data_IF_433189904347
#
_entry.id   IF_433189904347
#
_cell.length_a   1.000
_cell.length_b   1.000
_cell.length_c   1.000
_cell.angle_alpha   90.00
_cell.angle_beta   90.00
_cell.angle_gamma   90.00
#
_symmetry.space_group_name_H-M   'P 1'
#
loop_
_entity.id
_entity.type
_entity.pdbx_description
1 polymer ?
#
# COMPACT_ATOMS: atom_id res chain seq x y z
N UNK A 1 -15.31 -13.89 -20.00
CA UNK A 1 -16.44 -14.36 -19.02
C UNK A 1 -16.75 -16.02 -19.03
N UNK A 2 -16.13 -16.58 -19.46
CA UNK A 2 -16.71 -17.76 -19.96
C UNK A 2 -16.65 -19.03 -18.68
N UNK A 3 -17.75 -19.62 -18.57
CA UNK A 3 -17.85 -20.55 -17.28
C UNK A 3 -17.25 -20.13 -15.85
N UNK A 4 -17.68 -19.50 -14.96
CA UNK A 4 -17.38 -19.41 -13.85
C UNK A 4 -18.69 -19.66 -12.72
N UNK A 5 -19.73 -20.46 -13.56
CA UNK A 5 -21.08 -20.74 -13.19
C UNK A 5 -20.46 -21.43 -11.92
N UNK A 6 -20.92 -21.58 -10.70
CA UNK A 6 -20.81 -22.15 -9.45
C UNK A 6 -19.05 -21.82 -9.12
N UNK A 7 -18.89 -21.86 -9.27
CA UNK A 7 -16.89 -21.12 -9.02
C UNK A 7 -17.09 -20.14 -7.67
N UNK A 8 -16.14 -20.81 -7.05
CA UNK A 8 -16.33 -20.82 -5.21
C UNK A 8 -14.42 -20.20 -5.24
N UNK A 9 -14.47 -18.99 -5.00
CA UNK A 9 -12.94 -18.47 -4.28
C UNK A 9 -12.69 -17.75 -3.23
N UNK A 10 -11.69 -17.52 -2.78
CA UNK A 10 -11.20 -17.28 -0.93
C UNK A 10 -11.28 -15.86 -1.88
N UNK A 11 -11.71 -14.54 -0.50
CA UNK A 11 -11.94 -13.28 -0.69
C UNK A 11 -10.51 -13.15 -1.49
N UNK A 12 -9.53 -13.16 -0.83
CA UNK A 12 -8.19 -12.39 -1.35
C UNK A 12 -7.97 -12.79 -3.11
N UNK A 13 -8.65 -14.10 -3.16
CA UNK A 13 -8.30 -14.42 -5.11
C UNK A 13 -9.15 -13.22 -5.51
N UNK A 14 -10.76 -12.78 -5.08
CA UNK A 14 -11.60 -12.52 -5.62
C UNK A 14 -11.06 -11.03 -5.86
N UNK A 15 -10.56 -10.50 -4.79
CA UNK A 15 -9.87 -9.28 -4.63
C UNK A 15 -9.00 -9.19 -6.32
N UNK A 16 -7.97 -9.89 -6.05
CA UNK A 16 -6.71 -10.10 -6.64
C UNK A 16 -7.27 -10.30 -8.14
N UNK A 17 -8.01 -10.70 -8.35
CA UNK A 17 -8.81 -10.89 -9.94
C UNK A 17 -9.57 -9.46 -10.02
N UNK A 18 -10.39 -8.85 -9.09
CA UNK A 18 -10.74 -7.66 -9.70
C UNK A 18 -9.82 -6.43 -9.07
N UNK A 19 -8.65 -6.68 -8.75
CA UNK A 19 -8.14 -5.18 -8.94
C UNK A 19 -7.04 -5.33 -10.10
N UNK A 20 -5.91 -6.39 -10.71
CA UNK A 20 -4.97 -6.86 -10.97
C UNK A 20 -5.02 -7.90 -11.89
N UNK A 21 -6.25 -8.46 -12.44
CA UNK A 21 -6.20 -9.46 -13.24
C UNK A 21 -5.62 -8.96 -14.60
N UNK A 22 -4.31 -9.50 -15.73
CA UNK A 22 -3.91 -8.94 -16.58
C UNK A 22 -4.71 -7.79 -17.36
N UNK A 23 -5.93 -8.35 -17.10
CA UNK A 23 -6.83 -8.10 -18.49
C UNK A 23 -8.26 -7.49 -18.41
N UNK A 24 -8.59 -7.76 -17.85
CA UNK A 24 -10.10 -7.07 -16.64
C UNK A 24 -9.62 -6.08 -15.21
N UNK A 25 -8.52 -6.35 -14.83
CA UNK A 25 -8.37 -6.14 -13.50
C UNK A 25 -8.53 -4.30 -13.47
N UNK A 26 -9.01 -3.44 -12.20
CA UNK A 26 -9.59 -2.21 -12.18
C UNK A 26 -7.99 -1.48 -12.97
N UNK A 27 -6.95 -1.74 -11.96
CA UNK A 27 -5.77 -0.93 -11.95
C UNK A 27 -5.20 -1.12 -13.42
N UNK A 28 -5.25 -2.64 -13.82
CA UNK A 28 -4.73 -2.94 -15.21
C UNK A 28 -5.40 -2.08 -16.53
N UNK A 29 -6.29 -1.61 -16.63
CA UNK A 29 -7.49 -1.25 -17.89
C UNK A 29 -7.50 0.11 -17.57
N UNK A 30 -7.26 0.93 -16.52
CA UNK A 30 -7.43 2.32 -16.87
C UNK A 30 -6.41 3.00 -15.91
N UNK A 31 -6.51 4.11 -15.31
CA UNK A 31 -5.83 5.52 -14.73
C UNK A 31 -6.83 5.37 -13.70
N UNK A 32 -6.85 5.61 -12.53
CA UNK A 32 -8.15 5.79 -11.35
C UNK A 32 -7.92 7.24 -11.15
N UNK A 33 -6.58 7.77 -11.27
CA UNK A 33 -6.16 9.00 -10.25
C UNK A 33 -6.47 10.23 -11.05
N UNK A 34 -6.74 11.60 -10.20
CA UNK A 34 -6.67 12.61 -10.36
C UNK A 34 -7.98 13.08 -11.01
N UNK A 35 -7.91 14.27 -11.15
CA UNK A 35 -9.70 14.85 -11.59
C UNK A 35 -10.66 14.05 -12.33
N UNK A 36 -9.95 13.19 -13.54
CA UNK A 36 -10.49 12.52 -14.10
C UNK A 36 -11.33 11.17 -13.77
N UNK A 37 -10.38 10.53 -12.82
CA UNK A 37 -10.35 9.11 -12.02
C UNK A 37 -11.67 9.26 -11.37
N UNK A 38 -11.54 8.06 -10.71
CA UNK A 38 -12.35 7.86 -9.44
C UNK A 38 -11.80 8.15 -8.06
N UNK A 39 -10.62 8.38 -7.91
CA UNK A 39 -10.04 9.04 -6.60
C UNK A 39 -9.19 10.40 -7.07
N UNK A 40 -8.96 11.00 -5.80
CA UNK A 40 -8.15 12.04 -6.11
C UNK A 40 -7.08 12.09 -4.39
N UNK A 41 -6.30 11.47 -4.76
CA UNK A 41 -5.08 10.92 -3.54
C UNK A 41 -4.18 12.40 -2.81
N UNK A 42 -4.01 12.28 -1.90
CA UNK A 42 -3.32 13.93 -0.86
C UNK A 42 -1.92 14.03 -2.29
N UNK A 43 -1.01 13.52 -3.01
CA UNK A 43 -0.80 14.22 -4.14
C UNK A 43 -0.81 14.71 -5.13
N UNK A 44 -2.30 14.48 -5.30
CA UNK A 44 -3.15 15.08 -6.32
C UNK A 44 -3.75 16.12 -6.14
N UNK A 45 -3.90 16.25 -4.73
CA UNK A 45 -4.58 17.36 -3.95
C UNK A 45 -3.60 18.65 -3.96
N UNK A 46 -2.45 18.68 -3.14
CA UNK A 46 -1.41 19.24 -3.12
C UNK A 46 -0.09 18.68 -2.94
N UNK A 47 0.65 19.56 -3.77
CA UNK A 47 2.57 18.91 -4.27
C UNK A 47 2.75 19.37 -2.45
N UNK A 48 2.01 20.20 -1.71
CA UNK A 48 2.72 20.47 -0.30
C UNK A 48 2.95 19.11 0.57
N UNK A 49 2.18 18.38 0.03
CA UNK A 49 2.06 17.03 0.82
C UNK A 49 3.71 15.97 0.51
N UNK A 50 3.49 16.12 -1.31
CA UNK A 50 4.73 15.44 -1.42
C UNK A 50 6.17 16.33 -1.21
N UNK A 51 6.33 17.25 -1.27
CA UNK A 51 7.23 18.43 -0.98
C UNK A 51 7.74 17.92 0.86
N UNK A 52 6.63 17.62 1.55
CA UNK A 52 7.20 17.08 3.57
C UNK A 52 7.84 15.69 2.83
N UNK A 53 7.15 14.75 2.55
CA UNK A 53 7.62 13.25 2.06
C UNK A 53 9.10 13.74 1.97
N UNK A 54 9.35 14.67 0.51
CA UNK A 54 10.53 14.60 0.21
C UNK A 54 11.63 14.80 1.61
N UNK A 55 11.31 16.17 2.00
CA UNK A 55 12.16 16.75 3.07
C UNK A 55 12.24 15.17 4.59
N UNK A 56 11.62 14.61 4.54
CA UNK A 56 11.59 13.25 5.44
C UNK A 56 12.42 12.68 5.10
N UNK A 57 11.98 12.14 3.52
CA UNK A 57 13.25 10.97 3.33
C UNK A 57 14.66 11.84 2.92
N UNK A 58 14.93 13.44 3.12
CA UNK A 58 16.22 13.35 3.35
C UNK A 58 16.56 13.88 4.56
N UNK A 59 15.40 14.08 5.46
CA UNK A 59 15.59 13.69 6.71
C UNK A 59 16.44 12.56 7.84
N UNK A 60 16.09 11.72 6.85
CA UNK A 60 15.80 9.92 7.24
C UNK A 60 17.03 9.34 6.89
N UNK A 61 17.85 10.26 5.67
CA UNK A 61 19.07 9.76 5.09
C UNK A 61 20.19 10.39 5.69
N UNK A 62 19.91 11.65 6.27
CA UNK A 62 20.65 11.88 7.22
C UNK A 62 21.05 11.24 8.48
N UNK A 63 20.01 10.84 8.97
CA UNK A 63 19.82 10.02 10.17
C UNK A 63 20.42 8.46 9.91
N UNK A 64 20.89 7.55 8.82
CA UNK A 64 21.52 7.10 7.71
C UNK A 64 22.99 7.30 7.94
N UNK A 65 23.35 8.18 8.30
CA UNK A 65 24.90 9.22 7.97
C UNK A 65 25.18 9.51 6.58
N UNK A 66 23.83 10.10 5.95
CA UNK A 66 24.25 10.46 4.74
C UNK A 66 24.94 8.81 3.60
N UNK A 67 24.52 7.70 3.42
CA UNK A 67 25.33 6.60 2.68
C UNK A 67 25.55 7.29 1.17
N UNK A 68 26.68 7.29 0.65
CA UNK A 68 26.97 7.64 -0.44
C UNK A 68 26.15 7.62 -1.42
N UNK A 69 25.86 6.24 -1.61
CA UNK A 69 24.44 5.04 -2.21
C UNK A 69 23.47 4.68 -1.43
N UNK A 70 22.38 5.05 -1.98
CA UNK A 70 21.57 4.35 -1.29
C UNK A 70 20.21 4.02 -1.99
N UNK A 71 19.08 3.40 -2.35
CA UNK A 71 18.00 3.04 -2.70
C UNK A 71 16.45 3.66 -2.00
N UNK A 72 15.94 5.01 -2.95
CA UNK A 72 14.70 5.32 -2.62
C UNK A 72 13.23 4.50 -3.54
N UNK A 73 12.48 3.98 -2.89
CA UNK A 73 11.60 2.89 -3.83
C UNK A 73 10.12 3.22 -2.92
N UNK A 74 9.39 3.68 -4.09
CA UNK A 74 7.99 4.21 -4.26
C UNK A 74 7.51 2.60 -4.18
N UNK A 75 6.50 2.33 -3.63
CA UNK A 75 5.57 1.13 -3.84
C UNK A 75 4.11 1.65 -4.02
N UNK A 76 3.66 1.21 -5.29
CA UNK A 76 2.34 1.88 -6.34
C UNK A 76 2.17 3.48 -6.37
N UNK A 77 3.30 3.70 -7.05
CA UNK A 77 3.47 5.08 -7.84
C UNK A 77 2.06 6.14 -8.09
N UNK A 78 1.21 5.26 -8.44
CA UNK A 78 -0.04 5.64 -9.03
C UNK A 78 0.08 6.57 -10.70
N UNK A 79 -0.34 7.54 -10.12
CA UNK A 79 0.04 8.14 -11.46
C UNK A 79 1.28 9.00 -11.82
N UNK A 80 2.45 8.86 -10.61
CA UNK A 80 3.56 9.45 -10.79
C UNK A 80 3.57 10.94 -10.39
N UNK A 81 2.54 11.51 -9.52
CA UNK A 81 2.40 12.79 -9.20
C UNK A 81 3.55 12.91 -7.98
N UNK A 82 3.79 12.19 -7.10
CA UNK A 82 4.45 12.23 -5.54
C UNK A 82 5.91 11.95 -6.22
N UNK A 83 6.70 10.91 -6.91
CA UNK A 83 7.69 10.40 -7.58
C UNK A 83 8.19 11.83 -8.24
N UNK A 84 7.27 12.59 -9.09
CA UNK A 84 7.37 13.54 -9.39
C UNK A 84 8.13 15.11 -8.82
N UNK A 85 7.36 15.59 -7.87
CA UNK A 85 7.55 16.28 -6.86
C UNK A 85 8.40 16.22 -6.06
N UNK A 86 8.83 14.77 -5.46
CA UNK A 86 9.80 14.29 -5.07
C UNK A 86 11.35 15.00 -5.94
N UNK A 87 11.32 14.72 -6.95
CA UNK A 87 12.49 14.77 -7.80
C UNK A 87 13.18 16.56 -7.65
N UNK A 88 11.50 17.24 -8.05
CA UNK A 88 11.65 18.35 -7.93
C UNK A 88 12.31 19.06 -6.46
N UNK A 89 11.86 18.44 -5.86
CA UNK A 89 12.34 18.74 -3.90
C UNK A 89 13.96 18.32 -4.42
N UNK A 90 14.39 16.98 -4.45
CA UNK A 90 15.37 16.40 -4.26
C UNK A 90 16.44 17.38 -5.07
N UNK A 91 16.70 18.12 -6.52
CA UNK A 91 16.86 18.64 -6.91
C UNK A 91 18.43 20.05 -6.38
N UNK A 92 17.50 20.38 -5.12
CA UNK A 92 17.47 21.65 -4.19
C UNK A 92 18.67 21.48 -3.34
N UNK A 93 18.84 19.58 -3.13
CA UNK A 93 19.73 19.10 -2.06
C UNK A 93 20.92 17.96 -3.05
N UNK A 94 21.85 18.63 -3.56
CA UNK A 94 22.73 17.94 -4.33
C UNK A 94 23.49 16.64 -3.56
N UNK A 95 23.85 16.77 -2.89
CA UNK A 95 24.12 15.36 -2.20
C UNK A 95 23.42 14.49 -1.84
N UNK A 96 22.20 14.96 -1.72
CA UNK A 96 21.14 14.02 -1.41
C UNK A 96 20.73 13.03 -2.73
N UNK A 97 20.90 14.27 -3.75
CA UNK A 97 20.37 13.29 -5.18
C UNK A 97 21.46 12.59 -5.73
N UNK A 98 22.52 13.00 -5.87
CA UNK A 98 23.71 12.47 -6.37
C UNK A 98 23.87 10.75 -5.66
N UNK A 99 23.57 11.23 -4.27
CA UNK A 99 23.35 9.77 -3.59
C UNK A 99 22.40 9.14 -3.89
N UNK A 100 21.19 9.06 -3.97
CA UNK A 100 19.25 8.43 -4.31
C UNK A 100 19.57 7.73 -5.61
N UNK A 101 19.30 6.49 -5.45
CA UNK A 101 18.86 5.94 -6.49
C UNK A 101 17.24 5.59 -6.52
N UNK A 102 16.48 6.13 -7.52
CA UNK A 102 14.70 6.21 -7.72
C UNK A 102 14.59 4.87 -8.08
N UNK A 103 13.82 4.10 -7.73
CA UNK A 103 13.09 3.01 -7.62
C UNK A 103 11.22 3.06 -8.01
N UNK A 104 10.84 2.28 -8.50
CA UNK A 104 9.08 2.42 -8.27
C UNK A 104 8.93 0.43 -8.74
N UNK A 105 7.96 0.29 -7.30
CA UNK A 105 7.25 -1.03 -7.85
C UNK A 105 6.32 -0.90 -8.04
N UNK A 106 5.91 -0.85 -9.47
CA UNK A 106 4.61 -0.78 -10.12
C UNK A 106 4.48 -2.46 -10.86
N UNK A 107 2.87 -2.79 -10.60
CA UNK A 107 2.62 -4.12 -11.21
C UNK A 107 1.76 -3.62 -12.55
N UNK A 108 1.18 -2.36 -12.70
CA UNK A 108 0.29 -2.12 -13.48
C UNK A 108 1.31 -1.88 -15.11
N UNK A 109 1.33 -2.32 -16.05
CA UNK A 109 1.78 -1.51 -17.19
C UNK A 109 1.80 -0.39 -17.52
N UNK A 110 0.18 -0.08 -17.63
CA UNK A 110 -0.62 1.13 -18.13
C UNK A 110 -0.26 2.17 -17.21
N UNK A 111 0.38 1.75 -15.83
CA UNK A 111 0.66 2.76 -14.71
C UNK A 111 2.04 3.16 -15.40
N UNK A 112 3.18 2.38 -15.63
CA UNK A 112 4.16 2.21 -15.19
C UNK A 112 4.87 3.46 -16.84
N UNK A 113 3.47 2.94 -17.73
CA UNK A 113 3.49 4.05 -19.00
C UNK A 113 3.42 5.69 -18.57
N UNK A 114 2.19 5.45 -17.69
CA UNK A 114 1.66 7.26 -16.92
C UNK A 114 2.83 7.90 -16.37
N UNK A 115 3.36 6.88 -15.40
CA UNK A 115 4.28 7.30 -14.35
C UNK A 115 6.01 7.88 -15.47
N UNK A 116 5.77 6.95 -16.88
CA UNK A 116 7.25 7.70 -17.46
C UNK A 116 6.90 8.77 -18.06
N UNK A 117 5.76 8.87 -18.97
CA UNK A 117 5.45 9.88 -18.70
C UNK A 117 5.24 11.36 -18.42
N UNK A 118 4.84 11.28 -17.01
CA UNK A 118 4.64 12.19 -16.04
C UNK A 118 5.80 12.81 -15.20
N UNK A 119 6.72 12.02 -15.03
CA UNK A 119 7.78 12.13 -14.20
C UNK A 119 8.95 12.53 -15.10
N UNK A 120 9.44 12.15 -16.33
CA UNK A 120 10.33 12.55 -17.17
C UNK A 120 11.80 12.15 -17.10
N UNK A 121 12.07 11.25 -16.03
CA UNK A 121 13.64 11.06 -15.43
C UNK A 121 13.56 10.16 -15.79
N UNK A 122 15.08 9.64 -16.94
CA UNK A 122 15.38 8.40 -17.04
C UNK A 122 16.43 7.53 -16.67
N UNK A 123 16.31 8.23 -15.26
CA UNK A 123 17.41 7.47 -14.72
C UNK A 123 16.48 6.33 -13.54
N UNK A 124 15.39 6.57 -13.17
CA UNK A 124 14.24 5.98 -12.42
C UNK A 124 14.26 4.75 -13.42
N UNK A 125 14.35 3.34 -12.13
CA UNK A 125 14.55 2.36 -12.47
C UNK A 125 12.54 1.50 -11.93
N UNK A 126 12.38 0.77 -13.05
CA UNK A 126 10.62 -0.07 -12.48
C UNK A 126 11.07 -1.39 -12.33
N UNK A 127 10.68 -1.94 -11.02
CA UNK A 127 10.98 -2.93 -10.49
C UNK A 127 9.96 -4.03 -10.42
N UNK A 128 9.88 -4.64 -10.90
CA UNK A 128 8.93 -6.56 -10.77
C UNK A 128 8.75 -7.09 -9.76
N UNK A 129 9.98 -6.66 -8.67
CA UNK A 129 9.87 -7.09 -6.98
C UNK A 129 10.96 -6.77 -6.75
N UNK A 130 11.05 -6.49 -5.13
CA UNK A 130 11.94 -5.71 -4.41
C UNK A 130 12.78 -6.86 -4.11
N UNK A 131 13.60 -7.65 -4.47
CA UNK A 131 14.21 -8.56 -4.24
C UNK A 131 15.81 -8.25 -5.49
N UNK A 132 15.05 -7.18 -6.93
CA UNK A 132 16.23 -6.79 -7.65
C UNK A 132 16.48 -5.22 -7.15
N UNK A 133 16.29 -5.01 -5.90
CA UNK A 133 17.40 -3.97 -5.39
C UNK A 133 18.72 -4.39 -4.70
N UNK A 134 19.81 -3.95 -5.27
CA UNK A 134 21.07 -4.18 -4.87
C UNK A 134 21.57 -3.83 -2.98
N UNK A 135 22.23 -4.18 -2.09
CA UNK A 135 22.33 -4.52 -1.03
C UNK A 135 23.25 -3.36 -0.20
N UNK A 136 22.67 -1.79 -1.32
CA UNK A 136 22.44 -0.75 -0.39
C UNK A 136 21.37 -0.40 0.42
N UNK A 137 22.15 0.52 1.49
CA UNK A 137 20.73 0.95 2.10
C UNK A 137 19.52 1.79 1.47
N UNK A 138 18.25 1.41 1.94
CA UNK A 138 16.96 1.47 1.49
C UNK A 138 16.22 2.18 2.23
N UNK A 139 15.01 3.01 1.61
CA UNK A 139 14.18 4.22 2.27
C UNK A 139 13.15 3.67 1.02
N UNK A 140 12.20 2.96 1.81
CA UNK A 140 10.68 2.76 1.63
C UNK A 140 9.67 3.85 1.59
N UNK A 141 8.66 4.46 0.79
CA UNK A 141 7.62 5.05 0.95
C UNK A 141 6.41 4.30 0.58
N UNK A 142 5.18 4.08 0.82
CA UNK A 142 3.93 3.17 0.96
C UNK A 142 3.23 4.25 1.15
N UNK A 143 2.57 4.96 0.17
CA UNK A 143 1.28 5.39 0.32
C UNK A 143 0.42 4.95 -0.18
N UNK A 144 -0.74 5.05 0.16
CA UNK A 144 -2.17 4.14 -0.14
C UNK A 144 -1.77 3.39 -0.88
N UNK A 145 -0.97 1.83 -0.58
CA UNK A 145 -0.55 1.01 -0.88
C UNK A 145 -0.95 -0.07 -0.25
N UNK A 146 -0.89 -0.65 1.26
CA UNK A 146 -1.12 -1.45 1.61
C UNK A 146 -2.68 -1.84 1.35
N UNK A 147 -3.35 -1.15 1.42
CA UNK A 147 -4.97 -0.95 1.50
C UNK A 147 -5.43 -1.88 0.50
N UNK A 148 -4.70 -1.40 -0.81
CA UNK A 148 -5.54 -2.14 -2.06
C UNK A 148 -4.49 -3.72 -2.05
N UNK A 149 -4.21 -3.84 -1.21
CA UNK A 149 -3.51 -5.24 -1.37
C UNK A 149 -4.73 -6.37 -1.12
N UNK A 150 -5.10 -7.72 -1.51
CA UNK A 150 -5.91 -8.53 -1.27
C UNK A 150 -5.89 -9.17 0.16
N UNK A 151 -6.77 -9.35 0.73
CA UNK A 151 -7.07 -9.66 2.06
C UNK A 151 -7.83 -10.81 2.30
N UNK A 152 -7.72 -11.87 3.12
CA UNK A 152 -8.62 -12.77 3.77
C UNK A 152 -9.30 -11.94 5.08
N UNK A 153 -10.83 -12.24 5.09
CA UNK A 153 -11.35 -12.10 5.99
C UNK A 153 -12.51 -13.54 6.75
N UNK A 154 -12.07 -13.36 7.83
CA UNK A 154 -12.21 -14.47 8.46
C UNK A 154 -13.56 -14.15 10.14
N UNK A 155 -14.41 -14.65 10.31
CA UNK A 155 -15.24 -14.81 10.66
C UNK A 155 -15.38 -15.90 12.37
N UNK A 156 -15.68 -15.31 13.63
CA UNK A 156 -15.65 -15.97 14.49
C UNK A 156 -17.29 -16.45 15.17
N UNK A 157 -18.20 -17.02 14.77
CA UNK A 157 -19.02 -17.67 15.25
C UNK A 157 -19.25 -18.95 16.17
N UNK A 158 -20.14 -18.76 17.31
CA UNK A 158 -20.03 -19.23 18.26
C UNK A 158 -18.21 -19.72 18.84
N UNK A 159 -17.70 -20.65 18.96
CA UNK A 159 -16.82 -20.86 19.05
C UNK A 159 -15.76 -21.76 18.16
N UNK A 160 -16.17 -21.85 16.63
CA UNK A 160 -15.71 -22.05 15.55
C UNK A 160 -15.24 -20.79 14.07
N UNK A 161 -14.12 -20.98 13.88
CA UNK A 161 -13.90 -19.75 12.99
C UNK A 161 -14.19 -20.26 11.44
N UNK A 162 -14.66 -19.60 10.52
CA UNK A 162 -15.25 -19.64 9.06
C UNK A 162 -14.17 -18.49 8.49
N UNK A 163 -13.50 -18.73 7.32
CA UNK A 163 -13.13 -17.76 5.88
C UNK A 163 -14.00 -17.77 5.09
N UNK A 164 -14.07 -16.38 4.66
CA UNK A 164 -15.29 -15.79 3.53
C UNK A 164 -14.26 -16.21 2.38
N UNK A 165 -15.37 -17.08 1.82
CA UNK A 165 -15.35 -17.07 0.28
C UNK A 165 -16.38 -16.22 -0.68
N UNK A 166 -16.22 -16.00 -1.95
CA UNK A 166 -16.94 -15.76 -2.99
C UNK A 166 -17.11 -16.93 -3.68
N UNK A 167 -18.95 -16.76 -4.00
CA UNK A 167 -18.97 -17.92 -4.77
C UNK A 167 -20.04 -17.18 -5.81
N UNK A 168 -19.62 -17.33 -7.12
CA UNK A 168 -20.13 -17.25 -8.90
C UNK A 168 -21.43 -17.31 -8.60
N UNK A 169 -22.43 -17.19 -8.99
CA UNK A 169 -24.30 -18.34 -9.06
C UNK A 169 -24.21 -17.99 -10.59
N UNK A 170 -24.27 -16.83 -11.10
CA UNK A 170 -23.69 -16.41 -12.79
C UNK A 170 -23.10 -15.06 -12.77
N UNK A 171 -23.25 -14.67 -13.58
CA UNK A 171 -22.11 -13.27 -14.38
C UNK A 171 -22.56 -12.72 -13.53
N UNK A 172 -23.94 -12.13 -13.26
CA UNK A 172 -24.43 -10.84 -12.30
C UNK A 172 -24.51 -11.16 -10.96
N UNK A 173 -24.63 -12.29 -10.75
CA UNK A 173 -24.94 -12.69 -8.71
C UNK A 173 -23.57 -13.34 -8.44
N UNK A 174 -23.15 -12.81 -7.13
CA UNK A 174 -22.12 -13.41 -6.53
C UNK A 174 -22.90 -13.17 -4.84
N UNK A 175 -22.37 -14.29 -4.36
CA UNK A 175 -22.46 -14.14 -2.63
C UNK A 175 -21.02 -14.36 -1.72
N UNK A 176 -21.03 -13.90 -1.14
CA UNK A 176 -20.26 -14.31 0.52
C UNK A 176 -20.79 -15.53 0.71
N UNK A 177 -19.73 -16.59 1.76
CA UNK A 177 -20.09 -17.76 1.58
C UNK A 177 -19.00 -17.91 2.79
N UNK A 178 -19.30 -18.13 4.02
CA UNK A 178 -18.60 -18.20 4.89
C UNK A 178 -18.42 -20.35 5.57
N UNK A 179 -17.05 -20.46 4.71
CA UNK A 179 -16.80 -21.69 5.05
C UNK A 179 -15.88 -22.06 6.42
N UNK A 180 -15.94 -23.12 7.08
CA UNK A 180 -15.50 -23.60 8.12
C UNK A 180 -13.65 -23.04 8.13
N UNK A 181 -13.42 -22.94 9.08
CA UNK A 181 -11.74 -22.68 8.65
C UNK A 181 -10.81 -23.45 9.96
N UNK A 182 -9.78 -23.64 9.83
CA UNK A 182 -8.68 -24.47 10.84
C UNK A 182 -7.82 -23.31 11.12
N UNK A 183 -8.27 -22.32 11.88
CA UNK A 183 -7.46 -21.13 12.49
C UNK A 183 -5.95 -22.16 13.00
N UNK A 184 -6.13 -22.96 13.91
CA UNK A 184 -4.28 -23.44 14.03
C UNK A 184 -3.71 -23.82 13.37
N UNK A 185 -4.49 -24.25 12.25
CA UNK A 185 -3.68 -24.78 11.14
C UNK A 185 -3.04 -23.51 10.75
N UNK A 186 -3.69 -22.65 10.21
CA UNK A 186 -3.35 -21.25 9.60
C UNK A 186 -2.34 -20.79 10.46
N UNK A 187 -2.46 -20.32 11.74
CA UNK A 187 -1.89 -19.80 12.70
C UNK A 187 -0.44 -20.09 12.82
N UNK A 188 -0.24 -21.89 12.50
CA UNK A 188 0.61 -22.56 12.47
C UNK A 188 1.70 -22.47 11.22
N UNK A 189 1.12 -22.28 10.24
CA UNK A 189 1.66 -22.24 8.74
C UNK A 189 1.99 -20.25 8.92
N UNK A 190 1.45 -19.39 9.14
CA UNK A 190 1.85 -18.11 8.95
C UNK A 190 2.57 -17.99 10.00
N UNK A 191 3.09 -18.90 11.33
CA UNK A 191 3.71 -18.58 12.47
C UNK A 191 3.43 -17.26 13.00
N UNK A 192 2.37 -17.29 13.15
CA UNK A 192 1.84 -15.71 14.33
C UNK A 192 0.06 -16.23 14.55
N UNK A 193 0.13 -15.53 15.76
CA UNK A 193 -1.11 -16.13 16.59
C UNK A 193 -1.80 -14.83 16.15
N UNK A 194 -2.76 -14.42 15.44
CA UNK A 194 -3.58 -13.60 14.72
C UNK A 194 -5.03 -13.26 15.64
N UNK A 195 -5.42 -15.09 15.68
CA UNK A 195 -7.02 -15.32 16.23
C UNK A 195 -6.68 -14.30 18.00
N UNK A 196 -6.18 -14.60 18.65
CA UNK A 196 -5.76 -13.65 19.91
C UNK A 196 -7.11 -12.49 20.58
N UNK A 197 -8.03 -12.71 21.10
CA UNK A 197 -9.22 -11.88 21.17
C UNK A 197 -9.59 -11.18 19.89
N UNK A 198 -9.70 -11.89 18.84
CA UNK A 198 -10.45 -11.47 17.91
C UNK A 198 -11.61 -12.35 17.77
N UNK A 199 -12.69 -11.36 16.60
CA UNK A 199 -14.13 -12.14 16.33
C UNK A 199 -14.26 -11.70 15.42
N UNK A 200 -13.47 -11.35 14.54
CA UNK A 200 -13.30 -10.77 13.06
C UNK A 200 -11.78 -10.77 12.32
N UNK A 201 -11.31 -10.94 11.63
CA UNK A 201 -9.92 -10.74 10.96
C UNK A 201 -9.96 -10.60 9.64
N UNK A 202 -9.16 -9.32 9.44
CA UNK A 202 -8.69 -9.29 8.46
C UNK A 202 -7.19 -9.18 8.12
N UNK A 203 -6.78 -9.80 7.17
CA UNK A 203 -4.85 -10.42 7.03
C UNK A 203 -5.04 -10.40 5.78
N UNK A 204 -3.83 -9.38 5.31
CA UNK A 204 -3.32 -9.48 4.10
C UNK A 204 -2.08 -10.56 3.67
N UNK A 205 -2.26 -11.96 3.04
CA UNK A 205 -0.57 -12.63 2.87
C UNK A 205 0.30 -11.84 2.08
N UNK A 206 -0.22 -11.06 1.18
CA UNK A 206 0.43 -10.03 0.37
C UNK A 206 1.24 -9.12 0.99
N UNK A 207 0.57 -8.37 1.82
CA UNK A 207 1.37 -7.68 2.77
C UNK A 207 2.03 -7.55 3.45
N UNK A 208 1.82 -9.11 4.70
CA UNK A 208 2.83 -9.57 4.88
C UNK A 208 4.23 -9.98 4.26
N UNK A 209 4.22 -10.42 3.10
CA UNK A 209 5.29 -10.96 2.24
C UNK A 209 5.74 -9.89 1.79
N UNK A 210 5.44 -8.27 1.38
CA UNK A 210 6.24 -7.20 1.46
C UNK A 210 6.77 -6.86 2.23
N UNK A 211 5.83 -6.57 3.54
CA UNK A 211 6.75 -6.24 5.22
C UNK A 211 7.88 -7.38 5.33
N UNK A 212 8.01 -8.17 5.05
CA UNK A 212 8.57 -9.16 5.00
C UNK A 212 10.42 -9.27 4.21
N UNK A 213 10.01 -8.73 3.12
CA UNK A 213 10.97 -8.56 2.27
C UNK A 213 11.55 -7.05 2.17
N UNK A 214 11.16 -6.40 2.64
CA UNK A 214 11.13 -4.47 3.45
C UNK A 214 12.26 -4.96 4.20
N UNK A 215 11.85 -5.27 5.86
CA UNK A 215 12.59 -5.69 6.92
C UNK A 215 13.91 -6.61 6.63
N UNK A 216 13.64 -7.45 6.39
CA UNK A 216 15.00 -7.96 5.45
C UNK A 216 15.84 -7.21 5.45
N UNK A 217 15.26 -6.24 4.34
CA UNK A 217 16.19 -5.32 3.28
C UNK A 217 17.03 -4.35 4.34
N UNK A 218 15.63 -4.11 5.26
CA UNK A 218 16.26 -3.13 6.40
C UNK A 218 17.61 -4.02 7.03
N UNK A 219 17.39 -5.12 8.04
CA UNK A 219 18.43 -5.44 8.60
C UNK A 219 19.60 -5.57 8.40
N UNK A 220 19.39 -5.85 6.84
CA UNK A 220 20.70 -6.56 6.16
C UNK A 220 21.75 -5.37 5.49
N UNK A 221 21.27 -3.76 5.36
CA UNK A 221 21.65 -3.33 4.84
C UNK A 221 21.23 -1.86 5.02
N UNK A 222 20.43 -1.71 6.52
CA UNK A 222 19.99 -0.54 7.10
C UNK A 222 19.18 0.46 6.44
N UNK A 223 18.32 1.12 6.46
CA UNK A 223 17.14 1.78 5.88
C UNK A 223 15.89 2.11 6.84
N UNK A 224 14.79 2.32 6.27
CA UNK A 224 13.35 2.60 6.48
C UNK A 224 12.44 2.56 6.02
N UNK A 225 11.00 2.32 6.42
CA UNK A 225 10.03 2.27 5.96
C UNK A 225 9.17 3.49 5.95
N UNK A 226 8.00 4.63 5.29
CA UNK A 226 7.38 5.31 5.42
C UNK A 226 5.92 4.13 5.28
N UNK A 227 5.06 4.54 6.18
CA UNK A 227 3.76 3.60 5.47
C UNK A 227 2.70 4.86 6.13
N UNK A 228 1.86 5.47 5.05
CA UNK A 228 0.67 6.45 4.73
C UNK A 228 -0.38 5.57 4.47
N UNK A 229 -1.20 5.58 5.36
CA UNK A 229 -2.53 4.55 4.99
C UNK A 229 -3.41 4.84 5.93
N UNK A 230 -4.60 4.86 5.13
CA UNK A 230 -5.85 4.51 6.34
C UNK A 230 -5.93 3.67 6.60
N UNK A 231 -5.84 3.69 8.33
CA UNK A 231 -5.60 2.86 9.57
C UNK A 231 -6.39 3.39 10.75
N UNK A 232 -6.09 2.34 11.56
CA UNK A 232 -6.71 2.02 12.93
C UNK A 232 -5.87 1.46 13.84
N UNK A 233 -6.25 2.01 15.10
CA UNK A 233 -5.05 1.06 16.30
C UNK A 233 -5.54 0.17 17.34
N UNK A 234 -7.11 0.07 16.72
CA UNK A 234 -7.92 -0.74 17.66
C UNK A 234 -7.11 -2.00 17.81
N UNK A 235 -6.67 -2.77 18.94
CA UNK A 235 -6.61 -4.04 19.23
C UNK A 235 -7.52 -4.95 18.62
N UNK A 236 -8.66 -4.84 18.43
CA UNK A 236 -9.75 -5.98 17.69
C UNK A 236 -9.97 -5.39 16.68
N UNK A 237 -9.96 -6.10 15.37
CA UNK A 237 -9.91 -5.90 14.31
C UNK A 237 -11.83 -6.18 13.75
N UNK A 238 -11.39 -5.04 12.65
CA UNK A 238 -12.72 -4.78 12.13
C UNK A 238 -13.21 -4.93 10.64
N UNK A 239 -14.43 -5.45 10.43
CA UNK A 239 -14.46 -5.45 8.93
C UNK A 239 -14.58 -3.97 8.43
N UNK A 240 -13.46 -3.87 7.51
CA UNK A 240 -13.51 -2.56 7.09
C UNK A 240 -13.53 -2.33 5.51
N UNK A 241 -13.27 -3.80 4.71
CA UNK A 241 -13.82 -3.73 3.45
C UNK A 241 -14.82 -3.32 2.73
N UNK A 242 -14.29 -2.09 1.80
CA UNK A 242 -15.37 -1.41 0.89
C UNK A 242 -14.89 -1.19 -0.63
N UNK A 243 -16.08 -0.83 -1.34
CA UNK A 243 -15.74 -0.97 -2.31
C UNK A 243 -15.99 0.79 -3.03
N UNK A 244 -15.43 1.44 -3.95
CA UNK A 244 -15.62 3.05 -4.30
C UNK A 244 -15.63 3.09 -6.00
N UNK A 245 -16.46 3.47 -6.34
CA UNK A 245 -16.69 4.17 -8.36
C UNK A 245 -17.39 5.46 -8.36
N UNK A 246 -16.59 6.18 -9.11
CA UNK A 246 -17.08 7.59 -9.58
C UNK A 246 -17.27 8.07 -8.24
N UNK A 247 -16.27 8.21 -7.06
CA UNK A 247 -16.32 9.14 -5.52
C UNK A 247 -17.52 8.41 -4.93
N UNK A 248 -18.32 7.12 -5.07
CA UNK A 248 -19.26 6.91 -4.12
C UNK A 248 -18.62 5.86 -4.11
N UNK A 249 -19.27 5.00 -2.80
CA UNK A 249 -19.14 3.93 -1.93
C UNK A 249 -20.20 2.17 -2.78
N UNK A 250 -19.64 1.66 -3.21
CA UNK A 250 -20.69 0.60 -2.85
C UNK A 250 -20.48 -0.77 -2.97
N UNK A 251 -21.22 -1.53 -3.65
CA UNK A 251 -20.92 -3.07 -3.32
C UNK A 251 -20.13 -4.07 -4.09
N UNK A 252 -19.17 -4.06 -2.73
CA UNK A 252 -17.84 -5.29 -3.40
C UNK A 252 -18.26 -6.09 -4.27
N UNK A 253 -19.52 -7.13 -4.18
CA UNK A 253 -19.55 -7.94 -5.30
C UNK A 253 -20.11 -7.46 -6.31
N UNK A 254 -21.00 -6.40 -6.47
CA UNK A 254 -21.48 -6.07 -7.14
C UNK A 254 -20.49 -4.98 -8.33
N UNK A 255 -19.44 -4.17 -7.71
CA UNK A 255 -18.39 -3.24 -7.63
C UNK A 255 -17.33 -4.46 -8.68
N UNK A 256 -17.26 -5.76 -9.05
CA UNK A 256 -16.13 -6.84 -9.20
C UNK A 256 -15.64 -6.21 -10.87
N UNK A 257 -14.65 -5.87 -10.69
CA UNK A 257 -13.59 -5.39 -11.56
C UNK A 257 -13.81 -4.02 -12.20
N UNK A 258 -14.81 -3.41 -11.93
CA UNK A 258 -14.94 -1.96 -11.98
C UNK A 258 -14.83 -0.76 -10.58
N UNK A 259 -15.06 -1.22 -9.93
CA UNK A 259 -14.69 -0.59 -8.23
C UNK A 259 -13.11 -0.51 -7.75
N UNK A 260 -12.91 0.24 -7.10
CA UNK A 260 -11.61 0.28 -6.13
C UNK A 260 -12.44 -0.57 -5.06
N UNK A 261 -11.00 -1.46 -4.57
CA UNK A 261 -11.75 -2.33 -3.62
C UNK A 261 -10.38 -2.02 -2.72
N UNK A 262 -10.76 -1.37 -1.33
CA UNK A 262 -10.08 -1.01 -0.44
C UNK A 262 -10.02 -1.89 1.10
N UNK A 263 -9.52 -1.88 2.15
CA UNK A 263 -9.64 -2.09 3.93
C UNK A 263 -8.77 -0.65 4.63
N UNK A 264 -9.36 -0.77 5.72
CA UNK A 264 -8.30 0.02 6.99
C UNK A 264 -7.41 -0.91 7.33
N UNK A 265 -6.15 -0.47 7.60
CA UNK A 265 -5.15 -1.42 7.55
C UNK A 265 -5.04 -0.97 10.04
N UNK A 266 -5.16 -2.53 9.99
CA UNK A 266 -5.10 -2.25 11.31
C UNK A 266 -3.43 -2.01 11.96
N UNK A 267 -3.24 -1.09 12.09
CA UNK A 267 -1.64 -0.71 12.40
C UNK A 267 -1.00 -1.40 13.89
N UNK A 268 -2.24 -1.97 15.05
CA UNK A 268 -1.48 -3.13 16.06
C UNK A 268 -1.18 -4.34 14.98
N UNK A 269 -2.34 -4.59 14.23
CA UNK A 269 -1.61 -6.01 13.57
C UNK A 269 -0.26 -5.75 12.77
N UNK A 270 0.16 -4.47 12.23
CA UNK A 270 1.33 -4.56 11.23
C UNK A 270 2.78 -4.28 12.23
N UNK A 271 2.22 -3.38 13.55
CA UNK A 271 3.12 -3.38 14.11
C UNK A 271 3.64 -4.86 15.01
N UNK A 272 2.71 -5.83 15.46
CA UNK A 272 2.41 -6.91 15.98
C UNK A 272 3.67 -7.71 14.76
N UNK A 273 3.28 -7.62 13.35
CA UNK A 273 4.09 -8.64 12.84
C UNK A 273 5.19 -7.76 12.24
N UNK A 274 5.98 -6.47 12.00
CA UNK A 274 7.28 -5.81 12.22
C UNK A 274 8.20 -6.63 13.26
N UNK A 275 7.37 -6.46 14.84
CA UNK A 275 7.75 -7.24 15.98
C UNK A 275 8.67 -8.08 15.61
N UNK A 276 8.00 -9.39 15.53
CA UNK A 276 8.10 -10.42 14.91
C UNK A 276 9.23 -10.96 13.77
N UNK A 277 9.38 -10.12 12.90
CA UNK A 277 10.25 -10.15 11.52
C UNK A 277 11.76 -9.76 12.79
N UNK A 278 11.64 -8.97 13.76
CA UNK A 278 12.93 -8.72 14.35
C UNK A 278 13.24 -7.51 14.29
N UNK A 279 12.32 -6.89 15.11
CA UNK A 279 13.50 -5.35 15.95
C UNK A 279 13.57 -4.61 14.91
N UNK A 280 12.61 -3.94 14.35
CA UNK A 280 12.58 -2.51 13.91
C UNK A 280 11.79 -1.64 15.01
N UNK A 281 12.67 -0.40 14.97
CA UNK A 281 11.52 0.93 16.58
C UNK A 281 10.45 1.09 15.05
N UNK A 282 9.50 0.93 15.32
CA UNK A 282 8.26 1.64 15.15
C UNK A 282 7.53 2.79 16.00
N UNK A 283 7.09 3.48 14.87
CA UNK A 283 6.19 5.08 15.80
C UNK A 283 5.07 4.75 14.83
N UNK A 284 3.88 5.41 15.13
CA UNK A 284 2.63 5.54 13.85
C UNK A 284 2.26 6.90 14.83
N UNK A 285 2.20 7.85 14.29
CA UNK A 285 1.01 8.65 14.31
C UNK A 285 0.07 9.15 12.99
N UNK A 286 -0.08 10.50 13.27
CA UNK A 286 -1.40 10.74 12.39
C UNK A 286 -0.80 11.72 11.24
N UNK A 287 -1.59 11.54 10.14
CA UNK A 287 -0.64 12.30 8.86
C UNK A 287 -0.28 13.78 8.95
N UNK A 288 -1.54 15.29 9.81
CA UNK A 288 -1.48 16.14 10.21
C UNK A 288 -0.47 15.88 11.00
N UNK A 289 -0.59 15.50 12.14
CA UNK A 289 1.03 15.79 12.94
C UNK A 289 1.95 15.54 12.53
N UNK A 290 2.20 14.89 11.68
CA UNK A 290 3.61 14.27 11.24
C UNK A 290 4.00 15.33 9.83
N UNK A 291 2.86 15.73 8.94
CA UNK A 291 3.03 16.98 8.33
C UNK A 291 3.18 18.25 9.19
N UNK A 292 2.84 18.40 10.31
CA UNK A 292 3.13 19.43 10.94
C UNK A 292 4.40 19.58 11.33
N UNK A 293 5.27 18.91 11.44
CA UNK A 293 6.18 18.23 12.28
C UNK A 293 7.08 18.47 11.16
N UNK A 294 6.94 18.11 9.98
CA UNK A 294 7.79 18.13 8.89
C UNK A 294 7.75 19.84 8.12
N UNK A 295 7.28 20.86 8.66
CA UNK A 295 7.24 22.61 8.47
C UNK A 295 5.85 22.53 7.19
N UNK A 296 4.59 22.16 7.29
CA UNK A 296 4.10 22.40 6.16
C UNK A 296 3.35 23.62 6.02
N UNK A 297 2.99 23.77 7.79
CA UNK A 297 2.37 25.11 7.56
C UNK A 297 3.01 26.48 7.33
N UNK A 298 4.81 25.81 7.81
CA UNK A 298 5.16 27.63 7.39
C UNK A 298 5.81 27.46 5.86
N UNK A 299 5.85 26.30 5.40
CA UNK A 299 5.74 26.27 4.43
C UNK A 299 4.63 26.63 2.67
N UNK A 300 3.63 26.54 4.03
CA UNK A 300 2.24 27.02 3.09
C UNK A 300 2.10 28.38 2.78
N UNK A 301 2.66 29.19 4.23
CA UNK A 301 2.49 30.64 4.56
C UNK A 301 3.34 31.19 3.62
N UNK A 302 4.98 30.73 3.59
CA UNK A 302 5.85 31.16 2.59
C UNK A 302 5.20 31.48 1.10
N UNK A 303 4.05 30.29 0.65
CA UNK A 303 3.83 29.90 -0.66
C UNK A 303 2.57 31.28 -0.85
N UNK A 304 1.74 31.47 0.19
CA UNK A 304 0.99 32.67 0.31
C UNK A 304 1.23 33.89 -0.04
N UNK A 305 2.65 33.93 0.66
CA UNK A 305 2.92 35.28 0.47
C UNK A 305 4.17 36.17 -0.67
N UNK A 306 3.95 35.13 -1.44
CA UNK A 306 4.59 34.92 -3.23
C UNK A 306 3.50 34.91 -4.30
N UNK A 307 2.37 34.75 -3.55
CA UNK A 307 1.29 34.63 -4.18
C UNK A 307 0.42 36.11 -4.81
#
# INVERSE_FOLDING_TARGET
MKNKKNALVTLDKFIEDSLYNKKYGYYMKKNPFGKSGDFITAPNISFLFSEMIAIWAISFWGKLNCPKQFNLVELGAGNGEMMKVLIRTFSRFPKFKNACRINILEKSKLLQRTQKANIKDKKIRWLNNLNELNNSPCIFIANEFFDALPIKQFLKKEKKWYERYVKFINAKKLEYLDIPFDMKKFEKKISFKISYNQKFIEYSPLATKYLKTIIKKIKLNNGGVLIIDYAYLDKEMKNTLQAVSKHKYCDVLKGFRNSDITYNLNFNLINRIIKKLGSCSSMSTTQKKFLTKLGILDRAEILSKNM
#
